data_IF_010243847655
#
_entry.id   IF_010243847655
#
_cell.length_a   1.000
_cell.length_b   1.000
_cell.length_c   1.000
_cell.angle_alpha   90.00
_cell.angle_beta   90.00
_cell.angle_gamma   90.00
#
_symmetry.space_group_name_H-M   'P 1'
#
loop_
_entity.id
_entity.type
_entity.pdbx_description
1 polymer ?
#
# COMPACT_ATOMS: atom_id res chain seq x y z
N UNK A 1 11.04 -19.34 -28.88
CA UNK A 1 11.17 -18.65 -27.88
C UNK A 1 13.31 -18.12 -27.20
N UNK A 2 13.70 -17.28 -27.95
CA UNK A 2 15.00 -17.19 -27.67
C UNK A 2 15.54 -17.02 -26.36
N UNK A 3 16.58 -17.48 -25.71
CA UNK A 3 17.41 -17.04 -24.74
C UNK A 3 17.37 -15.84 -24.04
N UNK A 4 17.48 -15.02 -24.98
CA UNK A 4 17.69 -13.98 -24.70
C UNK A 4 16.07 -12.76 -24.02
N UNK A 5 15.06 -13.21 -24.17
CA UNK A 5 14.25 -13.19 -23.87
C UNK A 5 14.00 -13.50 -22.66
N UNK A 6 14.61 -15.01 -22.30
CA UNK A 6 13.92 -15.50 -20.94
C UNK A 6 15.34 -14.40 -19.64
N UNK A 7 16.76 -13.82 -20.23
CA UNK A 7 17.72 -13.38 -19.43
C UNK A 7 16.96 -11.96 -19.34
N UNK A 8 16.20 -11.13 -20.31
CA UNK A 8 15.64 -10.07 -20.09
C UNK A 8 13.93 -9.85 -18.81
N UNK A 9 13.34 -11.58 -18.90
CA UNK A 9 12.57 -11.68 -17.82
C UNK A 9 13.17 -11.74 -16.92
N UNK A 10 14.35 -12.42 -16.72
CA UNK A 10 14.31 -12.54 -15.35
C UNK A 10 15.69 -11.09 -14.47
N UNK A 11 16.65 -11.09 -15.62
CA UNK A 11 16.52 -9.19 -14.64
C UNK A 11 15.62 -8.47 -14.70
N UNK A 12 14.70 -8.18 -14.92
CA UNK A 12 13.67 -7.32 -14.40
C UNK A 12 12.93 -8.01 -13.58
N UNK A 13 12.70 -9.56 -13.08
CA UNK A 13 11.92 -10.11 -11.92
C UNK A 13 13.12 -9.68 -11.18
N UNK A 14 14.75 -9.99 -11.18
CA UNK A 14 15.48 -9.52 -10.09
C UNK A 14 15.30 -7.72 -9.52
N UNK A 15 15.65 -7.14 -10.68
CA UNK A 15 15.03 -6.10 -10.66
C UNK A 15 14.10 -5.39 -9.91
N UNK A 16 12.93 -6.06 -10.25
CA UNK A 16 12.16 -5.56 -9.52
C UNK A 16 11.54 -6.45 -7.47
N UNK A 17 12.35 -7.34 -7.48
CA UNK A 17 12.00 -7.92 -6.12
C UNK A 17 13.17 -6.77 -5.55
N UNK A 18 14.62 -6.32 -5.87
CA UNK A 18 15.52 -5.47 -5.39
C UNK A 18 14.63 -4.38 -4.86
N UNK A 19 14.06 -3.26 -5.77
CA UNK A 19 13.52 -2.48 -5.53
C UNK A 19 12.02 -2.53 -4.74
N UNK A 20 11.45 -3.59 -4.55
CA UNK A 20 10.27 -3.46 -3.32
C UNK A 20 11.19 -3.61 -2.06
N UNK A 21 11.93 -4.69 -1.99
CA UNK A 21 12.37 -4.94 -1.05
C UNK A 21 13.10 -3.50 0.05
N UNK A 22 14.13 -2.94 -0.96
CA UNK A 22 14.45 -1.47 -0.69
C UNK A 22 13.12 -0.56 0.01
N UNK A 23 11.96 -0.59 -1.21
CA UNK A 23 11.05 0.47 -1.33
C UNK A 23 10.49 0.50 0.20
N UNK A 24 10.18 -0.85 0.59
CA UNK A 24 9.21 -1.59 1.51
C UNK A 24 9.99 -0.98 3.10
N UNK A 25 11.40 -1.26 3.03
CA UNK A 25 12.43 -0.78 4.22
C UNK A 25 12.52 0.24 4.46
N UNK A 26 12.65 1.29 3.22
CA UNK A 26 12.27 2.82 3.03
C UNK A 26 11.12 3.35 3.30
N UNK A 27 9.85 2.70 2.81
CA UNK A 27 8.93 2.51 3.65
C UNK A 27 8.44 2.87 5.07
N UNK A 28 9.11 1.64 5.76
CA UNK A 28 8.54 1.23 6.93
C UNK A 28 9.64 2.64 7.70
N UNK A 29 10.76 3.06 7.74
CA UNK A 29 11.58 3.78 8.05
C UNK A 29 10.85 5.33 7.96
N UNK A 30 10.45 5.73 6.83
CA UNK A 30 9.49 6.91 7.00
C UNK A 30 8.20 6.97 7.68
N UNK A 31 7.57 5.73 7.95
CA UNK A 31 6.50 6.05 8.58
C UNK A 31 7.20 6.14 10.31
N UNK A 32 8.20 5.03 10.32
CA UNK A 32 8.41 4.99 12.09
C UNK A 32 9.15 6.42 12.36
N UNK A 33 9.60 7.60 11.70
CA UNK A 33 10.07 8.54 11.87
C UNK A 33 9.52 9.83 11.39
N UNK A 34 8.59 9.56 10.67
CA UNK A 34 7.83 10.63 10.54
C UNK A 34 6.06 10.37 11.30
N UNK A 35 5.70 9.66 11.39
CA UNK A 35 4.46 9.05 12.02
C UNK A 35 4.57 8.59 13.52
N UNK A 36 3.35 9.16 14.03
CA UNK A 36 3.50 8.69 15.69
C UNK A 36 2.24 8.88 16.07
N UNK A 37 1.69 7.55 16.66
CA UNK A 37 0.13 7.99 17.53
C UNK A 37 0.41 8.12 19.19
N UNK A 38 -0.57 8.97 19.31
CA UNK A 38 -0.38 9.35 21.01
C UNK A 38 -1.80 8.94 21.56
N UNK A 39 -2.03 8.23 22.23
CA UNK A 39 -3.46 7.83 22.36
C UNK A 39 -4.43 7.92 21.23
N UNK A 40 -5.12 9.26 21.41
CA UNK A 40 -6.22 9.18 20.03
C UNK A 40 -5.97 10.33 19.06
N UNK A 41 -4.73 10.65 19.31
CA UNK A 41 -3.74 11.89 18.01
C UNK A 41 -2.79 11.76 17.41
N UNK A 42 -3.14 11.15 16.02
CA UNK A 42 -1.72 10.71 15.07
C UNK A 42 -1.12 12.08 14.57
N UNK A 43 -0.24 11.88 15.00
CA UNK A 43 1.09 12.99 14.44
C UNK A 43 1.59 12.81 13.39
N UNK A 44 1.55 13.39 11.96
CA UNK A 44 2.48 13.12 11.12
C UNK A 44 3.39 14.48 10.57
N UNK A 45 4.36 14.04 11.38
CA UNK A 45 5.34 15.67 11.32
C UNK A 45 5.03 16.58 12.12
N UNK A 46 4.60 17.77 11.49
CA UNK A 46 3.88 19.33 12.68
C UNK A 46 2.67 18.81 12.57
N UNK A 47 1.86 18.19 11.71
CA UNK A 47 0.62 18.00 11.49
C UNK A 47 -0.36 16.88 12.45
N UNK A 48 -1.20 17.62 13.46
CA UNK A 48 -2.04 16.77 14.50
C UNK A 48 -3.55 16.46 14.07
N UNK A 49 -3.66 14.79 13.72
CA UNK A 49 -5.09 14.56 13.54
C UNK A 49 -5.80 13.77 14.81
N UNK A 50 -6.63 14.49 15.31
CA UNK A 50 -7.41 13.75 16.41
C UNK A 50 -8.13 12.46 15.45
N UNK A 51 -8.25 11.61 16.35
CA UNK A 51 -8.97 10.15 16.01
C UNK A 51 -10.35 10.31 16.34
N UNK A 52 -11.23 10.63 15.83
CA UNK A 52 -12.91 10.63 16.84
C UNK A 52 -12.88 9.20 16.75
N UNK A 53 -13.33 8.31 15.30
CA UNK A 53 -14.19 7.34 14.50
C UNK A 53 -13.07 6.63 13.90
N UNK A 54 -13.58 5.47 12.85
CA UNK A 54 -12.66 4.82 12.28
C UNK A 54 -11.34 5.48 11.49
N UNK A 55 -10.76 4.34 11.69
CA UNK A 55 -9.43 4.86 10.65
C UNK A 55 -9.13 3.82 9.57
N UNK A 56 -9.38 4.22 8.51
CA UNK A 56 -9.32 3.73 6.71
C UNK A 56 -7.53 3.82 6.64
N UNK A 57 -7.00 2.58 6.18
CA UNK A 57 -6.20 2.68 5.09
C UNK A 57 -6.41 1.92 3.90
N UNK A 58 -6.06 2.86 3.33
CA UNK A 58 -5.46 3.08 1.75
C UNK A 58 -4.87 3.16 0.80
N UNK A 59 -4.15 2.11 0.15
CA UNK A 59 -2.88 2.47 0.24
C UNK A 59 -2.14 1.36 -1.67
N UNK A 60 -1.40 2.49 -2.43
CA UNK A 60 -1.07 2.07 -3.53
C UNK A 60 0.52 1.76 -3.79
N UNK A 61 1.20 0.39 -4.26
CA UNK A 61 2.50 0.56 -5.04
C UNK A 61 3.48 -0.52 -4.02
N UNK A 62 4.43 -0.20 -4.60
CA UNK A 62 5.31 -1.68 -3.99
C UNK A 62 5.91 -1.18 -2.81
N UNK A 63 6.01 -0.32 -2.03
CA UNK A 63 6.28 0.33 -0.75
C UNK A 63 4.97 -0.23 0.16
N UNK A 64 3.89 -0.14 -0.18
CA UNK A 64 2.70 0.16 0.65
C UNK A 64 2.32 -1.35 1.80
N UNK A 65 2.86 -2.50 1.58
CA UNK A 65 3.02 -3.18 2.59
C UNK A 65 3.83 -2.87 3.22
N UNK A 66 4.87 -2.57 3.70
CA UNK A 66 5.98 -2.36 4.25
C UNK A 66 5.58 -1.26 5.45
N UNK A 67 4.58 0.05 4.46
CA UNK A 67 4.34 1.13 5.11
C UNK A 67 2.78 0.61 5.92
N UNK A 68 1.79 0.01 5.73
CA UNK A 68 0.75 -0.45 6.46
C UNK A 68 1.17 -1.15 7.19
N UNK A 69 2.24 -2.72 7.01
CA UNK A 69 2.29 -3.04 8.55
C UNK A 69 3.32 -2.76 9.49
N UNK A 70 3.94 -1.70 9.26
CA UNK A 70 3.86 -0.24 10.41
C UNK A 70 3.04 0.80 11.26
N UNK A 71 1.73 1.04 10.18
CA UNK A 71 1.28 1.54 10.98
C UNK A 71 -0.20 0.73 11.67
N UNK A 72 -0.44 -0.29 11.01
CA UNK A 72 -1.16 -1.81 11.52
C UNK A 72 -0.53 -1.78 12.74
N UNK A 73 0.53 -2.10 12.88
CA UNK A 73 1.54 -1.89 14.50
C UNK A 73 0.99 -0.79 15.57
N UNK A 74 1.03 0.33 14.66
CA UNK A 74 0.93 1.51 15.73
C UNK A 74 -0.29 1.67 15.96
N UNK A 75 -1.24 1.18 15.71
CA UNK A 75 -2.82 0.91 15.63
C UNK A 75 -3.03 0.08 16.79
N UNK A 76 -2.19 -1.15 16.84
CA UNK A 76 -2.52 -2.29 17.72
C UNK A 76 -2.88 -1.71 19.21
N UNK A 77 -4.10 -2.10 19.95
CA UNK A 77 -5.18 -3.18 19.88
C UNK A 77 -6.53 -2.99 18.63
N UNK A 78 -6.25 -1.39 18.06
CA UNK A 78 -7.13 -1.24 17.21
C UNK A 78 -7.17 -1.37 16.12
N UNK A 79 -8.20 -2.38 16.01
CA UNK A 79 -8.28 -2.56 13.96
C UNK A 79 -8.12 -1.62 13.28
N UNK A 80 -7.64 -1.44 12.29
CA UNK A 80 -7.90 -0.68 11.41
C UNK A 80 -8.46 -1.30 9.65
N UNK A 81 -8.99 -0.70 8.83
CA UNK A 81 -10.11 -1.17 7.68
C UNK A 81 -9.35 -0.58 6.60
N UNK A 82 -8.94 -1.48 5.26
CA UNK A 82 -8.37 -0.73 3.85
C UNK A 82 -8.36 -1.45 3.57
N UNK A 83 -7.84 -1.10 2.08
CA UNK A 83 -7.22 -1.71 0.64
C UNK A 83 -6.44 -1.19 0.43
N UNK A 84 -5.62 -2.36 0.44
CA UNK A 84 -3.69 -2.33 -0.06
C UNK A 84 -3.86 -2.80 -1.59
N UNK A 85 -3.89 -1.95 -2.86
CA UNK A 85 -3.33 -2.45 -4.04
C UNK A 85 -2.22 -2.28 -4.21
N UNK A 86 -0.93 -3.70 -4.75
CA UNK A 86 -0.06 -3.95 -4.60
C UNK A 86 0.61 -4.63 -5.87
N UNK A 87 1.79 -4.57 -6.51
CA UNK A 87 1.91 -4.95 -7.73
C UNK A 87 1.85 -6.87 -7.25
N UNK A 88 1.68 -7.74 -8.25
CA UNK A 88 1.40 -9.20 -8.21
C UNK A 88 2.97 -9.61 -8.01
N UNK A 89 3.05 -10.18 -6.85
CA UNK A 89 4.16 -11.01 -6.31
C UNK A 89 4.86 -10.58 -4.71
N UNK A 90 4.12 -8.97 -5.00
CA UNK A 90 4.54 -8.45 -3.74
C UNK A 90 4.56 -8.87 -2.15
N UNK A 91 3.41 -9.82 -2.55
CA UNK A 91 2.83 -10.31 -1.18
C UNK A 91 3.58 -11.69 -0.43
N UNK A 92 4.49 -12.06 -1.75
CA UNK A 92 4.89 -13.46 -1.58
C UNK A 92 6.43 -12.93 -1.22
N UNK A 93 7.21 -11.82 -2.17
CA UNK A 93 8.42 -11.39 -1.95
C UNK A 93 8.41 -10.48 -0.83
N UNK A 94 7.54 -10.04 0.09
CA UNK A 94 7.50 -9.15 1.04
C UNK A 94 7.42 -9.53 2.66
N UNK A 95 6.33 -10.93 2.31
CA UNK A 95 5.70 -11.48 3.53
C UNK A 95 5.01 -10.41 4.24
N UNK A 96 4.36 -9.88 4.30
CA UNK A 96 4.01 -8.51 5.37
C UNK A 96 3.33 -9.66 6.69
N UNK A 97 3.43 -9.09 7.98
CA UNK A 97 2.94 -9.75 8.89
C UNK A 97 1.92 -8.47 9.47
N UNK A 98 0.51 -8.97 9.23
CA UNK A 98 -0.51 -8.58 9.59
C UNK A 98 -1.03 -9.19 10.54
N UNK A 99 -1.41 -8.53 11.65
CA UNK A 99 -2.30 -9.48 12.55
C UNK A 99 -3.08 -10.07 12.30
N UNK A 100 -3.53 -11.17 13.20
CA UNK A 100 -4.68 -12.65 12.34
C UNK A 100 -5.99 -11.64 12.39
N UNK A 101 -6.35 -10.82 13.06
CA UNK A 101 -7.78 -9.81 12.94
C UNK A 101 -7.48 -8.81 11.96
N UNK A 102 -6.56 -8.57 10.98
CA UNK A 102 -6.24 -7.40 10.70
C UNK A 102 -7.53 -7.11 9.91
N UNK A 103 -8.59 -5.87 9.64
CA UNK A 103 -8.95 -5.76 8.66
C UNK A 103 -8.55 -4.83 7.16
N UNK A 104 -7.55 -5.11 6.79
CA UNK A 104 -6.47 -4.72 5.62
C UNK A 104 -7.35 -6.07 4.26
N UNK A 105 -7.50 -5.37 3.33
CA UNK A 105 -7.49 -6.34 2.72
C UNK A 105 -6.93 -5.90 1.11
N UNK A 106 -5.89 -6.88 1.13
CA UNK A 106 -4.54 -6.88 -0.08
C UNK A 106 -5.13 -7.46 -1.27
N UNK A 107 -4.72 -6.19 -1.96
CA UNK A 107 -5.49 -6.94 -3.66
C UNK A 107 -3.68 -6.76 -4.71
N UNK A 108 -3.63 -7.75 -4.85
CA UNK A 108 -2.53 -7.61 -6.21
C UNK A 108 -2.91 -7.71 -7.47
N UNK A 109 -2.08 -6.49 -7.90
CA UNK A 109 -2.77 -6.44 -9.21
C UNK A 109 -1.59 -5.26 -10.25
N UNK A 110 -1.39 -4.36 -11.52
CA UNK A 110 -0.48 -4.21 -12.11
C UNK A 110 0.72 -5.18 -12.50
N UNK A 111 -0.18 -6.66 -13.30
CA UNK A 111 0.78 -7.58 -13.64
C UNK A 111 1.35 -6.95 -14.92
N UNK A 112 2.76 -7.19 -15.14
CA UNK A 112 3.72 -6.66 -15.34
C UNK A 112 4.21 -5.10 -15.51
N UNK A 113 3.71 -4.50 -14.50
CA UNK A 113 3.46 -2.98 -14.52
C UNK A 113 3.00 -2.08 -14.97
N UNK A 114 1.90 -2.71 -16.08
CA UNK A 114 1.11 -2.27 -16.73
C UNK A 114 -0.58 -2.12 -15.88
N UNK A 115 -1.38 -0.79 -16.64
CA UNK A 115 -2.85 -0.41 -16.07
C UNK A 115 -3.05 -1.87 -16.40
N UNK A 116 -4.23 -3.02 -15.18
CA UNK A 116 -4.83 -3.42 -15.75
C UNK A 116 -5.99 -3.51 -15.51
N UNK A 117 -7.31 -4.57 -15.38
CA UNK A 117 -8.44 -4.29 -15.24
C UNK A 117 -8.67 -4.06 -13.37
N UNK A 118 -7.72 -4.97 -13.04
CA UNK A 118 -7.64 -5.46 -11.31
C UNK A 118 -6.99 -3.85 -10.73
N UNK A 119 -6.40 -3.02 -11.47
CA UNK A 119 -6.21 -1.55 -11.26
C UNK A 119 -7.45 -0.61 -10.76
N UNK A 120 -8.04 -1.00 -12.15
CA UNK A 120 -8.92 -0.22 -12.47
C UNK A 120 -10.41 -0.60 -11.47
N UNK A 121 -10.82 -1.71 -11.16
CA UNK A 121 -11.37 -2.59 -9.75
C UNK A 121 -11.00 -2.01 -8.76
N UNK A 122 -9.41 -2.09 -8.25
CA UNK A 122 -9.08 -1.22 -6.75
C UNK A 122 -9.52 -0.09 -6.71
N UNK A 123 -8.98 0.88 -8.23
CA UNK A 123 -9.81 2.50 -7.78
C UNK A 123 -11.09 2.35 -7.68
N UNK A 124 -12.20 1.71 -8.55
CA UNK A 124 -13.49 1.60 -8.18
C UNK A 124 -14.05 1.40 -6.78
N UNK A 125 -13.10 -0.06 -5.77
CA UNK A 125 -13.63 -0.18 -4.87
C UNK A 125 -13.18 0.85 -3.63
N UNK A 126 -12.08 1.66 -4.01
CA UNK A 126 -11.38 2.29 -2.90
C UNK A 126 -12.32 3.70 -2.93
N UNK A 127 -13.14 4.17 -4.69
CA UNK A 127 -13.63 5.56 -4.20
C UNK A 127 -15.14 5.09 -3.84
N UNK A 128 -15.84 3.62 -3.77
CA UNK A 128 -16.73 3.56 -3.26
C UNK A 128 -16.95 3.40 -1.63
N UNK A 129 -15.59 3.09 -1.39
CA UNK A 129 -15.01 2.87 0.34
C UNK A 129 -15.05 4.26 0.85
N UNK A 130 -14.53 5.41 -0.08
CA UNK A 130 -14.04 6.57 0.31
C UNK A 130 -15.63 7.11 0.25
N UNK A 131 -16.62 7.15 -0.50
CA UNK A 131 -17.71 7.85 -0.49
C UNK A 131 -18.98 6.78 0.83
N UNK A 132 -18.73 6.10 1.22
CA UNK A 132 -19.18 5.81 2.53
C UNK A 132 -18.39 6.15 3.83
N UNK A 133 -17.38 6.75 3.69
CA UNK A 133 -16.71 7.54 4.89
C UNK A 133 -17.79 8.75 5.52
N UNK A 134 -17.70 9.08 7.02
CA UNK A 134 -17.84 9.88 7.28
C UNK A 134 -16.89 11.07 7.55
N UNK A 135 -17.71 12.45 7.82
CA UNK A 135 -16.90 13.93 8.48
C UNK A 135 -16.04 13.64 9.48
N UNK A 136 -16.24 12.05 10.21
CA UNK A 136 -15.53 11.88 11.69
C UNK A 136 -14.55 10.37 11.42
N UNK A 137 -14.88 10.26 9.85
CA UNK A 137 -13.75 9.15 10.09
C UNK A 137 -12.19 9.61 9.45
N UNK A 138 -11.82 8.59 9.44
CA UNK A 138 -10.04 9.43 8.64
C UNK A 138 -9.43 8.24 7.81
N UNK A 139 -9.35 8.96 7.04
CA UNK A 139 -8.72 8.14 5.78
C UNK A 139 -7.16 8.44 5.61
N UNK A 140 -6.61 7.61 5.86
CA UNK A 140 -4.83 7.17 5.72
C UNK A 140 -4.50 6.94 4.30
N UNK A 141 -4.18 7.28 3.18
CA UNK A 141 -3.61 7.10 1.98
C UNK A 141 -2.20 7.30 2.16
N UNK A 142 -1.55 5.81 1.65
CA UNK A 142 -0.47 5.59 1.61
C UNK A 142 0.02 5.30 -0.42
N UNK A 143 0.83 5.74 -0.86
CA UNK A 143 1.26 6.19 -2.13
C UNK A 143 2.33 5.51 -2.27
N UNK A 144 2.74 5.12 -2.64
CA UNK A 144 4.33 4.44 -2.94
C UNK A 144 4.67 4.92 -4.69
N UNK A 145 5.83 5.56 -4.91
CA UNK A 145 6.25 5.29 -6.38
C UNK A 145 6.53 4.39 -6.92
N UNK A 146 5.92 4.08 -7.77
CA UNK A 146 6.24 2.57 -8.92
C UNK A 146 6.56 3.12 -10.12
N UNK A 147 7.58 2.57 -10.82
CA UNK A 147 7.51 3.02 -12.34
C UNK A 147 5.97 1.82 -12.89
N UNK A 148 5.18 2.68 -12.33
CA UNK A 148 3.82 2.09 -13.75
C UNK A 148 3.89 2.63 -15.11
N UNK A 149 4.23 1.94 -16.17
CA UNK A 149 4.30 2.08 -17.19
C UNK A 149 2.59 2.50 -17.91
N UNK A 150 2.68 3.97 -18.10
CA UNK A 150 0.94 4.01 -18.25
C UNK A 150 0.20 4.24 -17.32
N UNK A 151 -0.15 5.14 -16.77
CA UNK A 151 -1.39 5.94 -15.98
C UNK A 151 -2.02 6.56 -17.32
N UNK A 152 -2.56 5.58 -18.40
CA UNK A 152 -3.64 5.97 -19.12
C UNK A 152 -4.82 6.49 -18.45
N UNK A 153 -5.31 7.48 -18.09
CA UNK A 153 -6.89 8.29 -18.10
C UNK A 153 -6.90 8.22 -19.64
N UNK A 154 -8.22 7.23 -20.45
CA UNK A 154 -8.34 7.92 -21.33
C UNK A 154 -9.50 8.57 -21.38
N UNK A 155 -9.71 10.06 -21.47
CA UNK A 155 -10.50 10.97 -21.51
C UNK A 155 -11.96 10.58 -22.41
#
# INVERSE_FOLDING_TARGET
MSAEMYKRKLHDSIKLIYDSAVSAVNGQNLIRNNVRLDSNKLVVRDQTFTITKDVYLIGFGKAVLGMAEEIETMFQPRVIKGILSVPFGSVNILKPKFAENSGLEIRECATNNLPDDASCQNAQLIRNFVSQCTKDDLVLVLISGGKCQYFGLSS
#
